data_IF_929878970364
#
_entry.id   IF_929878970364
#
_cell.length_a   1.000
_cell.length_b   1.000
_cell.length_c   1.000
_cell.angle_alpha   90.00
_cell.angle_beta   90.00
_cell.angle_gamma   90.00
#
_symmetry.space_group_name_H-M   'P 1'
#
loop_
_entity.id
_entity.type
_entity.pdbx_description
1 polymer ?
#
# COMPACT_ATOMS: atom_id res chain seq x y z
N UNK A 1 0.81 -15.26 -1.84
CA UNK A 1 2.35 -14.50 -2.48
C UNK A 1 1.52 -13.56 -3.47
N UNK A 2 1.34 -12.42 -3.56
CA UNK A 2 0.89 -11.40 -4.66
C UNK A 2 1.02 -10.08 -4.44
N UNK A 3 1.04 -9.13 -5.98
CA UNK A 3 1.37 -8.11 -6.21
C UNK A 3 0.29 -7.05 -5.99
N UNK A 4 0.42 -5.69 -4.90
CA UNK A 4 -0.63 -4.87 -4.74
C UNK A 4 0.09 -3.35 -5.12
N UNK A 5 -0.75 -2.39 -5.88
CA UNK A 5 -0.50 -1.44 -6.30
C UNK A 5 -1.74 -0.74 -5.08
N UNK A 6 -1.35 0.60 -4.25
CA UNK A 6 -2.44 1.11 -3.40
C UNK A 6 -2.79 2.62 -3.88
N UNK A 7 -3.20 2.61 -4.46
CA UNK A 7 -3.67 4.20 -4.78
C UNK A 7 -4.64 4.88 -4.45
N UNK A 8 -4.19 6.29 -4.05
CA UNK A 8 -4.74 7.24 -3.08
C UNK A 8 -5.92 7.90 -3.78
N UNK A 9 -7.35 8.30 -3.04
CA UNK A 9 -7.97 9.49 -4.29
C UNK A 9 -7.50 10.66 -4.01
N UNK A 10 -8.02 11.45 -4.42
CA UNK A 10 -8.04 12.77 -4.31
C UNK A 10 -7.09 13.61 -3.29
N UNK A 11 -6.20 14.60 -2.90
CA UNK A 11 -5.59 15.76 -2.11
C UNK A 11 -4.73 14.40 -0.92
N UNK A 12 -4.43 13.19 -1.09
CA UNK A 12 -3.94 12.17 -0.76
C UNK A 12 -2.75 11.63 -0.96
N UNK A 13 -1.71 11.29 -0.57
CA UNK A 13 -0.60 10.53 -1.11
C UNK A 13 -0.62 9.29 -0.83
N UNK A 14 0.55 8.48 -0.69
CA UNK A 14 0.90 7.04 -0.39
C UNK A 14 0.32 6.85 1.13
N UNK A 15 0.99 7.63 2.10
CA UNK A 15 0.81 7.54 3.71
C UNK A 15 -0.27 7.30 3.79
N UNK A 16 -1.46 7.62 2.98
CA UNK A 16 -2.90 7.01 3.91
C UNK A 16 -3.13 5.41 3.95
N UNK A 17 -2.24 4.68 2.68
CA UNK A 17 -2.19 3.56 2.98
C UNK A 17 -1.06 2.78 4.08
N UNK A 18 -0.17 3.43 4.64
CA UNK A 18 0.75 3.20 5.68
C UNK A 18 0.46 1.77 6.35
N UNK A 19 -0.60 1.88 7.67
CA UNK A 19 -1.57 0.77 7.99
C UNK A 19 -1.60 -0.71 7.31
N UNK A 20 -2.05 -0.66 5.77
CA UNK A 20 -2.82 -1.78 5.36
C UNK A 20 -1.52 -2.52 4.41
N UNK A 21 -0.72 -0.98 3.88
CA UNK A 21 0.82 -1.55 3.45
C UNK A 21 2.01 -2.75 4.32
N UNK A 22 2.12 -1.76 5.78
CA UNK A 22 2.51 -3.30 6.52
C UNK A 22 1.85 -4.33 7.00
N UNK A 23 0.58 -4.25 6.96
CA UNK A 23 -0.11 -5.69 7.30
C UNK A 23 0.13 -6.49 5.78
N UNK A 24 0.13 -6.02 4.84
CA UNK A 24 0.10 -7.00 3.84
C UNK A 24 1.52 -7.44 3.67
N UNK A 25 2.55 -6.44 3.84
CA UNK A 25 3.95 -6.78 3.86
C UNK A 25 4.31 -7.69 4.93
N UNK A 26 3.30 -7.85 5.71
CA UNK A 26 3.55 -9.19 7.02
C UNK A 26 3.27 -10.64 6.33
N UNK A 27 2.32 -9.73 5.91
CA UNK A 27 1.29 -11.91 5.47
C UNK A 27 2.52 -11.69 4.31
N UNK A 28 3.67 -11.44 3.73
CA UNK A 28 4.16 -11.80 2.56
C UNK A 28 3.91 -11.59 1.06
N UNK A 29 3.43 -10.20 1.28
CA UNK A 29 2.92 -9.65 0.08
C UNK A 29 3.88 -8.25 -0.64
N UNK A 30 4.09 -8.51 -2.27
CA UNK A 30 4.47 -7.32 -2.44
C UNK A 30 3.44 -6.10 -2.23
N UNK A 31 4.26 -4.67 -2.28
CA UNK A 31 3.42 -3.49 -2.23
C UNK A 31 3.91 -2.54 -2.48
N UNK A 32 3.12 -2.23 -3.20
CA UNK A 32 3.35 -0.68 -3.71
C UNK A 32 2.93 0.74 -3.40
N UNK A 33 2.74 1.12 -2.81
CA UNK A 33 1.83 2.90 -2.60
C UNK A 33 2.51 4.29 -3.04
N UNK A 34 2.70 4.61 -4.33
CA UNK A 34 3.08 5.32 -4.85
C UNK A 34 2.41 6.61 -4.37
N UNK A 35 3.61 7.87 -4.49
CA UNK A 35 3.55 9.45 -4.15
C UNK A 35 3.46 9.22 -2.80
#
# INVERSE_FOLDING_TARGET
MSTYVLIHGSYQGGWIWKPTAEELVKKGHTVYPPT
#
